data_IF_609584913065
#
_entry.id   IF_609584913065
#
_cell.length_a   1.000
_cell.length_b   1.000
_cell.length_c   1.000
_cell.angle_alpha   90.00
_cell.angle_beta   90.00
_cell.angle_gamma   90.00
#
_symmetry.space_group_name_H-M   'P 1'
#
loop_
_entity.id
_entity.type
_entity.pdbx_description
1 polymer ?
#
# COMPACT_ATOMS: atom_id res chain seq x y z
N UNK A 1 0.91 9.69 -21.87
CA UNK A 1 -0.22 9.29 -19.66
C UNK A 1 1.14 8.75 -18.77
N UNK A 2 1.00 10.46 -17.61
CA UNK A 2 1.84 10.02 -16.64
C UNK A 2 2.00 8.72 -16.23
N UNK A 3 2.46 7.56 -16.49
CA UNK A 3 2.59 6.51 -15.42
C UNK A 3 2.01 6.54 -13.80
N UNK A 4 1.37 6.17 -13.07
CA UNK A 4 0.88 7.09 -11.64
C UNK A 4 1.65 5.55 -10.94
N UNK A 5 1.99 6.27 -10.14
CA UNK A 5 2.44 4.92 -8.75
C UNK A 5 1.57 3.98 -8.22
N UNK A 6 0.40 4.48 -8.19
CA UNK A 6 -0.56 3.17 -7.66
C UNK A 6 -2.30 3.10 -8.49
N UNK A 7 -2.21 4.00 -9.14
CA UNK A 7 -3.75 3.81 -9.56
C UNK A 7 -4.80 4.63 -9.19
N UNK A 8 -4.45 5.26 -8.08
CA UNK A 8 -5.31 6.28 -7.41
C UNK A 8 -5.10 7.48 -8.10
N UNK A 9 -6.26 8.84 -7.90
CA UNK A 9 -6.19 10.24 -8.71
C UNK A 9 -5.24 10.79 -8.25
N UNK A 10 -5.03 10.63 -6.87
CA UNK A 10 -4.40 11.88 -6.09
C UNK A 10 -2.84 10.94 -5.03
N UNK A 11 -1.94 12.11 -4.71
CA UNK A 11 -0.46 11.57 -4.22
C UNK A 11 -0.98 11.39 -2.87
N UNK A 12 -0.79 9.88 -2.26
CA UNK A 12 -1.36 9.54 -1.34
C UNK A 12 -0.04 8.92 -0.43
N UNK A 13 -0.09 8.34 0.87
CA UNK A 13 0.87 7.87 1.40
C UNK A 13 0.14 6.52 2.07
N UNK A 14 1.16 5.50 2.52
CA UNK A 14 0.72 4.29 3.39
C UNK A 14 0.99 4.28 5.01
N UNK A 15 -0.02 4.19 5.49
CA UNK A 15 0.16 4.56 6.91
C UNK A 15 0.60 2.86 7.62
N UNK A 16 1.36 3.14 7.68
CA UNK A 16 1.94 1.27 8.14
C UNK A 16 1.93 1.68 9.98
N UNK A 17 1.48 2.13 10.47
CA UNK A 17 0.83 2.38 11.77
C UNK A 17 -0.63 1.75 12.13
N UNK A 18 -1.23 1.71 11.18
CA UNK A 18 -3.15 1.41 10.68
C UNK A 18 -3.36 -0.07 9.97
N UNK A 19 -3.03 -0.97 10.57
CA UNK A 19 -2.44 -2.24 9.88
C UNK A 19 -4.20 -2.67 10.25
N UNK A 20 -5.09 -2.96 9.38
CA UNK A 20 -6.30 -3.77 9.33
C UNK A 20 -6.24 -4.95 8.81
N UNK A 21 -7.11 -6.19 9.83
CA UNK A 21 -7.48 -7.60 9.04
C UNK A 21 -9.05 -7.51 8.44
N UNK A 22 -8.84 -7.43 7.40
CA UNK A 22 -10.28 -7.08 6.14
C UNK A 22 -10.85 -8.68 6.13
N UNK A 23 -12.03 -9.38 5.76
CA UNK A 23 -12.89 -10.11 4.71
C UNK A 23 -12.40 -9.98 3.58
N UNK A 24 -12.30 -10.62 3.23
CA UNK A 24 -11.59 -10.60 1.35
C UNK A 24 -13.12 -10.38 0.43
N UNK A 25 -14.47 -10.55 1.04
CA UNK A 25 -15.74 -10.09 0.59
C UNK A 25 -16.16 -8.44 0.69
N UNK A 26 -14.99 -8.07 1.64
CA UNK A 26 -15.44 -6.20 2.33
C UNK A 26 -14.45 -5.54 1.07
N UNK A 27 -13.47 -6.49 -0.11
CA UNK A 27 -12.47 -6.11 -1.31
C UNK A 27 -13.57 -5.58 -2.71
N UNK A 28 -14.28 -4.53 -2.90
CA UNK A 28 -14.89 -4.88 -3.82
C UNK A 28 -14.54 -4.09 -4.91
N UNK A 29 -13.71 -3.61 -5.43
CA UNK A 29 -12.73 -3.26 -6.73
C UNK A 29 -11.25 -3.27 -6.36
N UNK A 30 -10.46 -3.67 -7.48
CA UNK A 30 -8.98 -3.15 -8.04
C UNK A 30 -9.09 -2.25 -8.30
N UNK A 31 -7.75 -1.31 -7.52
CA UNK A 31 -7.97 0.20 -8.25
C UNK A 31 -6.35 0.31 -8.74
N UNK A 32 -4.90 -0.61 -8.57
CA UNK A 32 -4.15 -0.64 -9.25
C UNK A 32 -3.03 -1.45 -8.79
N UNK A 33 -1.65 -1.38 -8.77
CA UNK A 33 -0.51 -2.38 -8.17
C UNK A 33 0.24 -1.13 -7.99
N UNK A 34 1.04 -1.39 -6.76
CA UNK A 34 1.92 -0.30 -6.09
C UNK A 34 3.22 -0.79 -7.19
N UNK A 35 4.30 -0.39 -7.24
CA UNK A 35 5.51 -0.44 -7.74
C UNK A 35 6.11 -1.27 -7.02
N UNK A 36 6.99 -2.17 -7.65
CA UNK A 36 7.64 -2.63 -6.50
C UNK A 36 8.67 -2.07 -5.82
N UNK A 37 9.83 -0.72 -6.26
CA UNK A 37 10.22 0.17 -5.52
C UNK A 37 9.37 0.97 -4.45
N UNK A 38 8.25 0.94 -4.14
CA UNK A 38 7.33 1.48 -2.95
C UNK A 38 7.07 -0.10 -1.79
N UNK A 39 6.96 -1.12 -2.90
CA UNK A 39 6.62 -2.39 -1.68
C UNK A 39 8.03 -2.76 -1.35
N UNK A 40 9.10 -2.28 -1.55
CA UNK A 40 10.30 -2.72 -0.79
C UNK A 40 10.31 -1.94 0.12
N UNK A 41 9.91 -0.31 -0.01
CA UNK A 41 10.19 0.89 1.20
C UNK A 41 9.10 0.16 2.35
N UNK A 42 8.02 -0.24 2.12
CA UNK A 42 6.49 -0.30 2.94
C UNK A 42 7.11 -1.70 3.45
N UNK A 43 7.82 -3.11 3.30
CA UNK A 43 8.42 -3.84 3.46
C UNK A 43 9.67 -3.17 4.66
N UNK A 44 9.88 -2.69 4.81
CA UNK A 44 11.00 -1.85 5.37
C UNK A 44 10.36 -1.13 6.71
N UNK A 45 10.10 -0.35 6.22
CA UNK A 45 9.14 0.23 7.08
C UNK A 45 7.90 -0.72 8.02
N UNK A 46 7.32 -1.47 7.51
CA UNK A 46 6.86 -2.54 8.43
C UNK A 46 7.15 -3.24 9.79
N UNK A 47 8.41 -3.89 8.90
CA UNK A 47 9.64 -4.21 10.08
C UNK A 47 10.18 -3.05 11.28
N UNK A 48 10.20 -1.78 10.78
CA UNK A 48 10.20 -0.95 11.77
C UNK A 48 9.72 -1.02 12.71
N UNK A 49 7.94 -0.87 12.49
CA UNK A 49 7.01 -0.46 13.00
C UNK A 49 6.48 -1.89 13.57
N UNK A 50 7.17 -2.93 13.34
CA UNK A 50 6.70 -4.27 14.27
C UNK A 50 7.55 -5.29 14.80
N UNK A 51 8.98 -4.19 14.74
CA UNK A 51 9.90 -4.30 15.44
C UNK A 51 10.50 -5.82 15.38
N UNK A 52 10.34 -6.24 14.17
CA UNK A 52 10.96 -7.85 13.26
C UNK A 52 11.96 -6.91 12.27
#
# INVERSE_FOLDING_TARGET
>A
MRRTESGLSQASANNLSALVSLDRTLIGASVGRVRESTQSRVDEGLRLVLGI
#
